data_IF_644611543398
#
_entry.id   IF_644611543398
#
_cell.length_a   1.000
_cell.length_b   1.000
_cell.length_c   1.000
_cell.angle_alpha   90.00
_cell.angle_beta   90.00
_cell.angle_gamma   90.00
#
_symmetry.space_group_name_H-M   'P 1'
#
loop_
_entity.id
_entity.type
_entity.pdbx_description
1 polymer ?
#
# COMPACT_ATOMS: atom_id res chain seq x y z
N UNK A 1 -15.88 48.87 -31.87
CA UNK A 1 -14.80 47.74 -31.97
C UNK A 1 -13.81 47.53 -30.92
N UNK A 2 -13.18 48.48 -29.90
CA UNK A 2 -12.28 48.26 -28.98
C UNK A 2 -12.65 47.09 -27.77
N UNK A 3 -14.08 46.98 -27.23
CA UNK A 3 -14.59 46.36 -25.98
C UNK A 3 -14.05 44.53 -26.07
N UNK A 4 -13.87 43.62 -27.21
CA UNK A 4 -13.80 42.43 -27.88
C UNK A 4 -12.20 42.21 -27.02
N UNK A 5 -11.23 43.34 -26.98
CA UNK A 5 -10.11 42.83 -26.62
C UNK A 5 -9.50 42.58 -24.88
N UNK A 6 -10.72 42.87 -24.38
CA UNK A 6 -10.60 42.68 -22.57
C UNK A 6 -11.09 41.23 -22.33
N UNK A 7 -11.71 40.75 -23.44
CA UNK A 7 -12.05 39.44 -23.36
C UNK A 7 -11.01 37.90 -22.95
N UNK A 8 -10.04 38.58 -23.80
CA UNK A 8 -9.21 37.61 -23.87
C UNK A 8 -8.42 37.16 -22.68
N UNK A 9 -8.35 37.88 -22.09
CA UNK A 9 -6.92 37.37 -20.77
C UNK A 9 -8.23 37.19 -19.71
N UNK A 10 -9.75 37.20 -19.90
CA UNK A 10 -10.37 36.71 -19.02
C UNK A 10 -10.54 35.06 -19.42
N UNK A 11 -11.03 34.71 -20.53
CA UNK A 11 -10.76 33.20 -21.21
C UNK A 11 -9.83 32.66 -20.88
N UNK A 12 -8.50 33.41 -20.96
CA UNK A 12 -7.10 32.83 -20.94
C UNK A 12 -6.86 31.67 -18.98
N UNK A 13 -7.70 33.12 -18.43
CA UNK A 13 -7.12 32.51 -16.75
C UNK A 13 -8.21 31.30 -16.50
N UNK A 14 -9.72 31.42 -16.99
CA UNK A 14 -10.65 29.87 -16.80
C UNK A 14 -9.83 28.77 -17.50
N UNK A 15 -8.96 28.89 -18.55
CA UNK A 15 -8.38 28.10 -19.35
C UNK A 15 -7.36 27.08 -18.14
N UNK A 16 -6.51 27.76 -17.14
CA UNK A 16 -5.53 27.80 -16.56
C UNK A 16 -6.22 26.36 -15.29
N UNK A 17 -7.33 26.48 -15.06
CA UNK A 17 -8.03 25.73 -14.03
C UNK A 17 -7.94 24.53 -14.28
N UNK A 18 -7.90 23.79 -15.46
CA UNK A 18 -8.82 22.73 -15.96
C UNK A 18 -7.43 21.64 -15.23
N UNK A 19 -7.87 20.99 -13.82
CA UNK A 19 -7.34 19.59 -13.83
C UNK A 19 -5.88 19.07 -12.87
N UNK A 20 -5.73 20.42 -11.48
CA UNK A 20 -5.02 19.38 -10.87
C UNK A 20 -5.85 18.16 -10.80
N UNK A 21 -5.08 17.21 -10.85
CA UNK A 21 -5.67 15.51 -11.40
C UNK A 21 -5.04 15.65 -9.43
N UNK A 22 -6.02 15.40 -8.62
CA UNK A 22 -5.71 15.34 -6.68
C UNK A 22 -4.56 13.87 -6.97
N UNK A 23 -3.41 14.62 -6.61
CA UNK A 23 -2.03 13.72 -6.52
C UNK A 23 -2.36 12.22 -5.57
N UNK A 24 -2.76 10.97 -6.26
CA UNK A 24 -2.36 9.95 -5.50
C UNK A 24 -0.97 9.63 -4.96
N UNK A 25 -1.35 9.83 -3.21
CA UNK A 25 0.32 9.10 -2.60
C UNK A 25 -0.61 8.00 -1.54
N UNK A 26 0.35 7.02 -2.03
CA UNK A 26 -0.21 6.10 -1.09
C UNK A 26 0.80 5.94 0.18
N UNK A 27 0.40 5.50 1.56
CA UNK A 27 1.23 5.30 2.15
C UNK A 27 1.52 4.11 3.00
N UNK A 28 2.03 3.20 3.37
CA UNK A 28 1.77 1.94 4.41
C UNK A 28 2.65 2.50 5.33
N UNK A 29 1.57 2.46 6.76
CA UNK A 29 1.77 2.63 8.16
C UNK A 29 1.61 1.89 9.00
N UNK A 30 1.92 1.97 10.42
CA UNK A 30 1.26 0.99 11.28
C UNK A 30 1.66 -0.85 11.24
N UNK A 31 2.68 -0.96 10.43
CA UNK A 31 3.59 -2.66 10.08
C UNK A 31 3.56 -3.17 11.35
N UNK A 32 2.92 -4.54 11.65
CA UNK A 32 3.30 -5.55 12.64
C UNK A 32 3.56 -6.61 11.70
N UNK A 33 4.23 -7.40 12.54
CA UNK A 33 4.81 -8.55 11.95
C UNK A 33 5.05 -9.41 14.03
N UNK A 34 4.38 -10.74 13.69
CA UNK A 34 4.35 -11.75 14.90
C UNK A 34 4.83 -12.80 14.25
N UNK A 35 5.76 -13.48 14.55
CA UNK A 35 6.39 -15.08 14.48
C UNK A 35 5.30 -15.96 15.94
N UNK A 36 4.60 -17.01 14.90
CA UNK A 36 3.89 -17.84 15.71
C UNK A 36 4.71 -19.25 15.38
N UNK A 37 5.23 -19.90 16.51
CA UNK A 37 6.01 -21.18 16.14
C UNK A 37 5.29 -22.32 15.98
N UNK A 38 5.21 -23.27 14.61
CA UNK A 38 4.11 -24.21 14.18
C UNK A 38 4.72 -25.29 14.97
N UNK A 39 6.03 -25.48 14.62
CA UNK A 39 6.62 -26.72 15.14
C UNK A 39 8.01 -26.28 15.65
N UNK A 40 8.43 -27.49 16.53
CA UNK A 40 9.77 -27.68 17.01
C UNK A 40 11.03 -26.63 16.54
N UNK A 41 10.80 -25.44 16.79
CA UNK A 41 11.59 -24.13 16.44
C UNK A 41 12.39 -24.15 15.14
N UNK A 42 12.15 -24.71 14.42
CA UNK A 42 12.78 -24.74 12.87
C UNK A 42 11.41 -24.51 12.02
N UNK A 43 10.17 -24.24 12.52
CA UNK A 43 9.13 -23.52 11.27
C UNK A 43 8.17 -22.59 11.86
N UNK A 44 8.35 -21.25 11.72
CA UNK A 44 7.42 -20.28 12.28
C UNK A 44 6.28 -19.91 11.13
N UNK A 45 5.20 -19.12 11.18
CA UNK A 45 4.09 -18.77 10.71
C UNK A 45 3.92 -17.24 10.61
N UNK A 46 4.88 -15.89 10.26
CA UNK A 46 4.94 -14.92 10.46
C UNK A 46 4.12 -14.11 9.96
N UNK A 47 2.91 -14.01 10.96
CA UNK A 47 1.72 -12.98 10.57
C UNK A 47 1.98 -11.18 10.63
N UNK A 48 1.84 -10.72 9.24
CA UNK A 48 1.90 -9.52 9.27
C UNK A 48 0.85 -8.81 8.72
N UNK A 49 0.55 -7.41 9.41
CA UNK A 49 -0.14 -6.43 8.97
C UNK A 49 -0.08 -5.40 9.10
N UNK A 50 -0.40 -4.44 8.78
CA UNK A 50 -0.71 -3.25 8.06
C UNK A 50 -1.61 -2.29 7.40
N UNK A 51 -1.52 -0.87 7.94
CA UNK A 51 -2.45 0.03 6.73
C UNK A 51 -2.29 0.71 6.12
N UNK A 52 -2.76 0.84 5.08
CA UNK A 52 -2.64 1.54 3.76
C UNK A 52 -3.79 2.47 3.72
N UNK A 53 -3.14 4.13 3.37
CA UNK A 53 -3.89 5.20 3.07
C UNK A 53 -3.49 5.74 1.72
N UNK A 54 -4.51 6.73 1.30
CA UNK A 54 -4.00 7.68 0.55
C UNK A 54 -4.13 6.92 -1.68
N UNK A 55 -4.41 6.03 -1.35
CA UNK A 55 -5.09 5.02 -2.66
C UNK A 55 -5.98 5.31 -3.86
N UNK A 56 -6.15 5.17 -4.85
CA UNK A 56 -7.31 5.74 -5.38
C UNK A 56 -8.37 4.71 -5.11
N UNK A 57 -9.82 5.52 -4.87
CA UNK A 57 -10.70 5.34 -5.03
C UNK A 57 -11.36 6.17 -6.36
N UNK A 58 -12.15 4.92 -7.06
CA UNK A 58 -13.42 5.31 -8.20
C UNK A 58 -14.48 5.43 -7.95
N UNK A 59 -15.56 6.20 -8.22
CA UNK A 59 -16.74 6.21 -7.72
C UNK A 59 -17.50 5.41 -8.85
N UNK A 60 -18.38 4.58 -8.94
CA UNK A 60 -18.93 3.64 -9.70
C UNK A 60 -20.07 3.31 -9.11
N UNK A 61 -21.32 3.71 -9.72
CA UNK A 61 -23.10 3.11 -9.48
C UNK A 61 -23.42 3.85 -7.79
N UNK A 62 -22.59 5.07 -7.62
CA UNK A 62 -23.01 5.46 -5.77
C UNK A 62 -22.17 4.60 -5.38
N UNK A 63 -20.87 3.63 -5.49
CA UNK A 63 -20.19 3.28 -4.72
C UNK A 63 -18.55 3.70 -4.98
N UNK A 64 -17.52 3.29 -3.63
CA UNK A 64 -16.15 3.70 -4.47
C UNK A 64 -15.84 2.58 -4.30
N UNK A 65 -14.80 2.62 -5.16
CA UNK A 65 -14.39 0.92 -5.63
C UNK A 65 -12.54 1.25 -5.17
N UNK A 66 -11.85 0.45 -5.00
CA UNK A 66 -10.68 0.39 -4.58
C UNK A 66 -10.00 -1.10 -5.07
N UNK A 67 -8.86 -1.21 -5.70
CA UNK A 67 -7.77 -2.67 -6.31
C UNK A 67 -6.54 -2.38 -6.09
N UNK A 68 -5.48 -3.12 -5.13
CA UNK A 68 -4.17 -2.98 -5.04
C UNK A 68 -3.83 -4.72 -5.16
N UNK A 69 -2.44 -4.38 -5.57
CA UNK A 69 -1.88 -5.79 -5.59
C UNK A 69 -0.77 -5.46 -4.11
N UNK A 70 -0.45 -6.18 -3.31
CA UNK A 70 0.59 -6.17 -2.30
C UNK A 70 1.58 -7.44 -2.28
N UNK A 71 2.32 -7.41 -2.09
CA UNK A 71 3.65 -8.29 -1.42
C UNK A 71 4.35 -7.85 -0.12
N UNK A 72 4.97 -9.16 0.62
CA UNK A 72 5.23 -8.94 1.51
C UNK A 72 6.68 -9.43 1.83
N UNK A 73 8.05 -8.67 1.73
CA UNK A 73 8.70 -9.20 1.55
C UNK A 73 9.65 -9.84 3.14
N UNK A 74 10.29 -11.05 3.19
CA UNK A 74 11.03 -11.29 4.45
C UNK A 74 12.65 -11.28 4.49
N UNK A 75 13.08 -10.59 5.01
CA UNK A 75 15.11 -10.48 4.63
C UNK A 75 15.05 -10.94 6.38
N UNK A 76 16.25 -11.69 6.58
CA UNK A 76 17.48 -12.74 7.31
C UNK A 76 18.02 -11.58 7.74
N UNK A 77 18.87 -11.86 8.89
CA UNK A 77 19.51 -10.64 9.51
C UNK A 77 20.63 -10.28 8.74
N UNK A 78 21.55 -11.62 8.08
CA UNK A 78 22.43 -11.58 7.17
C UNK A 78 22.59 -11.29 5.60
N UNK A 79 21.11 -10.61 5.36
CA UNK A 79 20.73 -9.80 4.50
C UNK A 79 20.06 -11.07 3.13
N UNK A 80 19.62 -12.19 3.28
CA UNK A 80 19.42 -13.37 2.42
C UNK A 80 17.40 -13.26 2.35
N UNK A 81 16.82 -13.51 1.77
CA UNK A 81 15.56 -13.57 1.50
C UNK A 81 15.18 -15.15 2.44
N UNK A 82 14.38 -14.63 3.32
CA UNK A 82 13.93 -15.80 4.14
C UNK A 82 12.02 -15.96 3.93
N UNK A 83 11.64 -15.39 3.18
CA UNK A 83 10.00 -16.05 2.84
C UNK A 83 9.58 -14.62 2.09
N UNK A 84 8.74 -14.97 1.41
CA UNK A 84 7.79 -13.90 0.65
C UNK A 84 6.40 -14.51 0.39
N UNK A 85 5.55 -13.11 0.28
CA UNK A 85 4.04 -13.75 -0.14
C UNK A 85 3.75 -12.55 -1.01
N UNK A 86 2.54 -12.77 -1.96
CA UNK A 86 1.96 -11.93 -2.61
C UNK A 86 0.22 -11.61 -2.28
N UNK A 87 -0.34 -10.57 -2.59
CA UNK A 87 -1.81 -10.99 -2.46
C UNK A 87 -2.65 -9.86 -3.49
N UNK A 88 -3.59 -9.86 -3.54
CA UNK A 88 -4.79 -8.60 -3.54
C UNK A 88 -5.47 -8.25 -2.75
N UNK A 89 -6.20 -6.41 -2.58
CA UNK A 89 -7.34 -6.33 -2.10
C UNK A 89 -8.12 -5.82 -3.13
N UNK A 90 -9.69 -6.12 -3.17
CA UNK A 90 -9.73 -5.16 -4.13
C UNK A 90 -11.28 -5.37 -3.08
N UNK A 91 -12.19 -3.77 -3.37
CA UNK A 91 -13.68 -4.24 -2.50
C UNK A 91 -14.30 -2.60 -3.17
N UNK A 92 -15.23 -2.59 -2.57
CA UNK A 92 -16.37 -1.30 -2.56
C UNK A 92 -17.04 -1.16 -1.13
N UNK A 93 -17.22 0.55 -1.13
CA UNK A 93 -17.83 0.69 -0.43
C UNK A 93 -19.25 1.68 -0.70
N UNK A 94 -20.17 1.66 0.08
CA UNK A 94 -21.00 2.94 -0.15
C UNK A 94 -20.31 4.72 0.24
N UNK A 95 -19.06 4.46 0.78
CA UNK A 95 -18.84 5.67 1.36
C UNK A 95 -17.17 5.50 1.05
N UNK A 96 -16.40 6.67 0.64
CA UNK A 96 -15.19 7.13 1.07
C UNK A 96 -14.50 6.25 2.24
N UNK A 97 -13.28 5.25 1.78
CA UNK A 97 -12.83 4.81 3.21
C UNK A 97 -11.37 5.54 3.16
N UNK A 98 -10.91 5.96 4.33
CA UNK A 98 -9.40 6.74 4.42
C UNK A 98 -8.70 5.79 4.50
N UNK A 99 -8.71 4.43 5.06
CA UNK A 99 -7.43 3.07 5.32
C UNK A 99 -8.26 2.21 5.12
N UNK A 100 -7.46 1.42 4.35
CA UNK A 100 -7.87 -0.68 4.56
C UNK A 100 -6.47 -1.50 5.19
N UNK A 101 -6.50 -1.75 6.15
CA UNK A 101 -5.89 -3.36 6.71
C UNK A 101 -5.49 -3.88 5.60
N UNK A 102 -4.09 -4.41 5.54
CA UNK A 102 -3.01 -5.48 4.62
C UNK A 102 -3.36 -6.31 5.54
N UNK A 103 -3.14 -7.67 5.56
CA UNK A 103 -2.95 -9.32 6.60
C UNK A 103 -2.28 -10.45 5.43
N UNK A 104 -1.29 -10.70 6.11
CA UNK A 104 -0.63 -11.85 5.25
C UNK A 104 -0.09 -12.58 5.75
N UNK A 105 0.39 -13.74 5.58
CA UNK A 105 1.10 -15.12 6.70
C UNK A 105 2.01 -15.31 5.11
N UNK A 106 3.09 -15.47 6.26
CA UNK A 106 4.43 -16.43 5.68
C UNK A 106 5.16 -17.32 6.49
N UNK A 107 5.29 -18.72 5.72
CA UNK A 107 6.46 -19.74 6.45
C UNK A 107 7.34 -19.09 6.42
N UNK A 108 8.17 -19.36 7.89
CA UNK A 108 9.89 -19.01 7.80
C UNK A 108 10.49 -20.27 8.33
N UNK A 109 11.22 -21.24 7.31
CA UNK A 109 11.92 -22.41 7.30
C UNK A 109 13.10 -21.89 8.55
N UNK A 110 13.48 -22.66 9.75
CA UNK A 110 15.22 -22.93 10.01
C UNK A 110 14.95 -21.41 9.95
N UNK A 111 14.80 -20.54 10.83
CA UNK A 111 15.35 -19.21 11.11
C UNK A 111 16.69 -18.80 12.01
N UNK A 112 17.70 -18.57 11.35
CA UNK A 112 18.49 -17.48 12.56
C UNK A 112 18.20 -17.13 13.50
N UNK A 113 18.77 -16.90 14.79
CA UNK A 113 18.35 -16.21 15.59
C UNK A 113 18.65 -14.92 15.27
N UNK A 114 18.27 -13.59 15.22
CA UNK A 114 18.33 -12.49 15.02
C UNK A 114 17.13 -11.58 14.62
N UNK A 115 17.69 -10.41 14.16
CA UNK A 115 16.08 -9.59 13.73
C UNK A 115 15.99 -9.64 12.58
N UNK A 116 15.02 -9.96 11.97
CA UNK A 116 14.76 -9.65 10.61
C UNK A 116 13.91 -8.57 9.75
N UNK A 117 13.62 -8.50 8.50
CA UNK A 117 13.13 -7.29 8.44
C UNK A 117 11.99 -7.80 7.12
N UNK A 118 10.60 -7.00 7.72
CA UNK A 118 9.49 -7.18 6.85
C UNK A 118 9.62 -6.08 6.29
N UNK A 119 9.19 -6.39 4.85
CA UNK A 119 8.64 -5.04 4.07
C UNK A 119 7.54 -5.60 3.44
N UNK A 120 6.78 -4.27 3.62
CA UNK A 120 5.26 -4.54 3.16
C UNK A 120 5.32 -3.19 1.69
N UNK A 121 4.82 -3.91 0.97
CA UNK A 121 5.30 -2.93 -0.55
C UNK A 121 3.38 -2.91 -1.08
N UNK A 122 2.74 -2.12 -1.21
CA UNK A 122 1.35 -2.29 -2.14
C UNK A 122 1.69 -1.17 -3.61
N UNK A 123 0.84 -1.60 -4.48
CA UNK A 123 0.63 -1.22 -5.42
C UNK A 123 -0.64 -1.22 -6.13
N UNK A 124 -1.25 0.29 -6.14
CA UNK A 124 -2.67 0.99 -6.48
C UNK A 124 -2.85 0.37 -8.09
N UNK A 125 -3.53 0.05 -8.53
CA UNK A 125 -3.86 -1.14 -9.79
C UNK A 125 -4.08 0.30 -10.71
N UNK A 126 -5.37 1.23 -9.98
CA UNK A 126 -5.58 2.57 -10.83
C UNK A 126 -5.01 3.74 -11.04
N UNK A 127 -4.22 4.03 -10.31
CA UNK A 127 -3.28 5.28 -10.20
C UNK A 127 -1.55 4.19 -10.75
N UNK A 128 -1.40 3.06 -10.61
CA UNK A 128 0.02 2.56 -10.76
C UNK A 128 1.46 2.74 -9.51
N UNK A 129 0.12 3.62 -8.08
CA UNK A 129 1.16 4.12 -7.82
C UNK A 129 1.56 3.63 -6.36
N UNK A 130 3.31 3.37 -6.13
CA UNK A 130 3.73 2.46 -4.66
C UNK A 130 3.70 2.87 -4.06
N UNK A 131 3.56 2.52 -2.65
CA UNK A 131 4.12 2.72 -1.33
C UNK A 131 4.78 1.68 -0.32
N UNK A 132 5.58 1.45 0.21
CA UNK A 132 6.11 0.60 1.07
C UNK A 132 6.71 1.25 2.42
N UNK A 133 6.33 0.33 3.64
CA UNK A 133 6.84 0.28 4.59
C UNK A 133 7.41 -0.83 5.26
N UNK A 134 8.24 -0.67 6.14
CA UNK A 134 9.01 -1.56 6.78
C UNK A 134 8.74 -1.90 8.54
N UNK A 135 8.73 -2.78 9.06
CA UNK A 135 9.15 -2.87 10.27
C UNK A 135 10.02 -4.15 10.92
N UNK A 136 10.26 -4.47 11.99
CA UNK A 136 11.64 -5.50 12.52
C UNK A 136 10.83 -6.32 13.41
N UNK A 137 10.61 -7.54 13.26
CA UNK A 137 10.53 -8.91 13.94
C UNK A 137 11.81 -9.60 14.69
N UNK A 138 11.86 -10.33 15.69
CA UNK A 138 13.15 -11.00 16.12
C UNK A 138 12.63 -12.67 15.97
N UNK A 139 13.51 -13.50 15.79
CA UNK A 139 13.85 -15.18 16.15
C UNK A 139 14.47 -14.75 17.32
N UNK A 140 14.35 -15.83 18.24
CA UNK A 140 14.89 -16.52 19.89
C UNK A 140 15.40 -17.51 20.00
#
# INVERSE_FOLDING_TARGET
MKKILYLIPLIAMLAAGCGKKEEVKPEVYQIEAFPLMLSDSTEFELNVNGYVKGFTQTEENKEYKYDFNYTVEVTDPDGGKAGNAEGSLSGKNAEKITDLRVESQIVVMNPVKGEYTVKLEIKDKASEAKASGTTKVKFF
#
